data_IF_311734567898
#
_entry.id   IF_311734567898
#
_cell.length_a   1.000
_cell.length_b   1.000
_cell.length_c   1.000
_cell.angle_alpha   90.00
_cell.angle_beta   90.00
_cell.angle_gamma   90.00
#
_symmetry.space_group_name_H-M   'P 1'
#
loop_
_entity.id
_entity.type
_entity.pdbx_description
1 polymer ?
#
# COMPACT_ATOMS: atom_id res chain seq x y z
N UNK A 1 3.94 8.70 20.51
CA UNK A 1 5.25 7.95 20.07
C UNK A 1 4.33 6.71 19.52
N UNK A 2 4.07 6.87 17.79
CA UNK A 2 3.54 6.00 17.10
C UNK A 2 4.68 5.53 15.91
N UNK A 3 5.62 5.59 16.44
CA UNK A 3 7.03 6.14 15.11
C UNK A 3 7.25 4.49 14.70
N UNK A 4 7.27 3.22 15.78
CA UNK A 4 7.74 2.10 15.11
C UNK A 4 6.64 1.33 14.23
N UNK A 5 5.79 1.99 13.89
CA UNK A 5 4.70 1.43 12.68
C UNK A 5 4.91 1.75 11.50
N UNK A 6 5.69 1.03 10.37
CA UNK A 6 5.73 1.04 8.66
C UNK A 6 4.34 1.05 8.08
N UNK A 7 4.22 1.88 7.53
CA UNK A 7 3.02 1.71 7.17
C UNK A 7 3.05 2.00 5.83
N UNK A 8 2.23 1.47 4.04
CA UNK A 8 2.08 1.53 2.83
C UNK A 8 0.29 1.86 2.56
N UNK A 9 0.74 2.61 1.40
CA UNK A 9 -0.69 1.94 0.89
C UNK A 9 -1.02 1.52 0.03
N UNK A 10 -1.82 0.47 -0.56
CA UNK A 10 -2.02 -0.23 -1.38
C UNK A 10 -3.75 -0.13 -2.03
N UNK A 11 -3.42 0.24 -3.11
CA UNK A 11 -4.60 0.01 -3.94
C UNK A 11 -4.56 0.15 -5.12
N UNK A 12 -6.08 -0.37 -6.10
CA UNK A 12 -6.24 -0.50 -7.11
C UNK A 12 -6.74 1.04 -7.71
N UNK A 13 -5.55 1.56 -8.27
CA UNK A 13 -5.31 3.00 -8.63
C UNK A 13 -4.33 3.01 -10.24
N UNK A 14 -5.14 3.74 -10.69
CA UNK A 14 -4.22 4.07 -12.27
C UNK A 14 -2.54 4.61 -11.93
N UNK A 15 -1.79 4.41 -12.34
CA UNK A 15 -0.53 5.37 -12.74
C UNK A 15 -1.13 6.52 -11.98
N UNK A 16 0.51 7.09 -11.40
CA UNK A 16 0.66 8.13 -11.26
C UNK A 16 -0.14 9.21 -9.67
N UNK A 17 -0.65 8.41 -8.70
CA UNK A 17 -1.15 8.93 -7.55
C UNK A 17 -0.51 9.51 -6.52
N UNK A 18 0.65 9.42 -6.52
CA UNK A 18 1.89 9.93 -5.73
C UNK A 18 1.61 11.46 -5.67
N UNK A 19 1.32 12.22 -6.77
CA UNK A 19 0.92 13.60 -6.49
C UNK A 19 -0.05 14.10 -5.92
N UNK A 20 -1.36 13.31 -6.00
CA UNK A 20 -2.50 13.22 -4.65
C UNK A 20 -1.93 12.85 -3.60
N UNK A 21 -1.11 11.80 -2.79
CA UNK A 21 -0.40 11.54 -1.52
C UNK A 21 0.40 12.92 -1.58
N UNK A 22 1.47 13.55 -2.46
CA UNK A 22 2.47 14.79 -1.93
C UNK A 22 1.53 16.07 -1.97
N UNK A 23 0.35 16.03 -2.47
CA UNK A 23 -0.49 17.38 -2.20
C UNK A 23 -1.19 17.27 -0.83
N UNK A 24 -1.82 16.40 -0.18
CA UNK A 24 -2.64 16.00 0.95
C UNK A 24 -1.30 16.11 1.80
N UNK A 25 0.00 16.03 1.64
CA UNK A 25 1.20 15.79 2.72
C UNK A 25 1.42 14.05 3.29
N UNK A 26 0.47 13.46 2.59
CA UNK A 26 0.51 12.09 3.54
C UNK A 26 1.69 11.25 3.15
N UNK A 27 2.58 11.35 1.84
CA UNK A 27 3.62 10.41 1.64
C UNK A 27 4.54 10.35 2.92
N UNK A 28 4.65 11.48 3.33
CA UNK A 28 5.69 11.19 4.55
C UNK A 28 5.53 10.77 5.68
N UNK A 29 4.23 10.01 6.11
CA UNK A 29 3.84 8.69 6.60
C UNK A 29 4.09 7.29 5.84
N UNK A 30 4.29 7.17 4.72
CA UNK A 30 4.19 6.12 3.99
C UNK A 30 5.49 5.42 3.82
N UNK A 31 5.86 3.91 4.27
CA UNK A 31 7.33 3.25 3.63
C UNK A 31 7.25 3.15 2.11
N UNK A 32 6.02 2.58 1.88
CA UNK A 32 5.94 2.40 0.10
C UNK A 32 4.36 2.65 -0.02
N UNK A 33 4.42 2.82 -1.74
CA UNK A 33 3.03 3.12 -2.30
C UNK A 33 2.88 1.99 -3.18
N UNK A 34 1.68 1.52 -3.15
CA UNK A 34 1.67 -0.05 -4.14
C UNK A 34 0.46 0.60 -4.77
N UNK A 35 0.39 1.02 -6.48
CA UNK A 35 -0.90 0.71 -6.97
C UNK A 35 -0.76 -0.19 -8.38
N UNK A 36 -1.54 -0.55 -8.41
CA UNK A 36 -2.57 -1.43 -9.29
C UNK A 36 -1.77 -1.55 -10.60
N UNK A 37 -2.17 0.21 -10.93
CA UNK A 37 -1.51 0.86 -12.34
C UNK A 37 -0.12 0.64 -12.71
N UNK A 38 0.60 0.43 -11.68
CA UNK A 38 2.00 0.29 -11.73
C UNK A 38 2.31 -0.89 -11.47
N UNK A 39 1.85 -1.98 -10.86
CA UNK A 39 1.72 -3.54 -10.84
C UNK A 39 1.20 -4.14 -11.67
N UNK A 40 0.67 -4.06 -12.46
CA UNK A 40 -0.57 -4.63 -13.38
C UNK A 40 -0.84 -5.55 -12.97
N UNK A 41 -1.45 -5.76 -11.52
CA UNK A 41 -1.90 -6.69 -10.31
C UNK A 41 -2.82 -5.75 -9.98
N UNK A 42 -4.36 -6.29 -9.79
CA UNK A 42 -5.46 -5.52 -8.78
C UNK A 42 -5.99 -6.39 -8.10
N UNK A 43 -6.10 -5.46 -6.68
CA UNK A 43 -6.58 -6.75 -5.57
C UNK A 43 -8.10 -7.10 -6.59
N UNK A 44 -8.61 -8.85 -5.97
CA UNK A 44 -8.31 -9.22 -4.70
C UNK A 44 -7.11 -10.44 -5.25
N UNK A 45 -6.15 -10.04 -6.00
CA UNK A 45 -4.91 -10.93 -6.50
C UNK A 45 -4.28 -10.88 -4.90
N UNK A 46 -3.51 -11.69 -4.29
CA UNK A 46 -2.53 -11.61 -3.66
C UNK A 46 -1.51 -11.50 -3.86
N UNK A 47 -1.08 -11.62 -5.25
CA UNK A 47 0.26 -11.31 -5.72
C UNK A 47 0.29 -9.98 -5.04
N UNK A 48 -0.53 -8.71 -5.71
CA UNK A 48 -0.44 -7.46 -4.54
C UNK A 48 -0.25 -7.25 -3.33
N UNK A 49 -0.81 -8.08 -2.65
CA UNK A 49 -0.46 -7.75 -1.03
C UNK A 49 0.85 -8.50 -0.81
N UNK A 50 1.79 -9.38 -1.30
CA UNK A 50 2.19 -10.12 -1.20
C UNK A 50 3.81 -8.59 -1.76
N UNK A 51 3.69 -8.10 -2.91
CA UNK A 51 4.40 -7.00 -3.45
C UNK A 51 4.10 -5.75 -2.16
N UNK A 52 3.09 -5.60 -1.64
CA UNK A 52 2.85 -4.10 -0.88
C UNK A 52 3.59 -4.96 0.93
N UNK A 53 3.93 -5.88 1.28
CA UNK A 53 4.64 -6.80 2.19
C UNK A 53 6.00 -6.27 1.93
N UNK A 54 6.45 -7.16 0.68
CA UNK A 54 7.89 -7.07 0.17
C UNK A 54 8.18 -5.17 0.14
N UNK A 55 7.40 -4.26 -0.35
CA UNK A 55 7.59 -3.15 -0.54
C UNK A 55 7.79 -2.75 1.04
N UNK A 56 7.02 -3.00 1.83
CA UNK A 56 7.27 -2.40 3.25
C UNK A 56 8.59 -3.01 3.99
N UNK A 57 8.70 -4.05 3.38
CA UNK A 57 10.08 -4.60 3.97
C UNK A 57 9.81 -5.51 5.13
N UNK A 58 8.35 -5.86 5.23
CA UNK A 58 7.89 -6.84 6.38
C UNK A 58 7.63 -7.89 5.87
N UNK A 59 7.10 -8.83 7.01
CA UNK A 59 6.80 -10.48 6.84
C UNK A 59 5.05 -10.44 6.73
N UNK A 60 4.21 -11.07 5.79
CA UNK A 60 2.37 -11.39 6.47
C UNK A 60 2.28 -11.39 7.44
N UNK A 61 2.52 -11.80 8.59
CA UNK A 61 2.32 -12.45 10.22
C UNK A 61 2.09 -11.80 10.96
N UNK A 62 3.26 -10.62 10.45
CA UNK A 62 3.10 -8.86 11.38
C UNK A 62 2.62 -7.74 10.44
N UNK A 63 1.49 -7.88 9.91
CA UNK A 63 1.37 -6.67 8.77
C UNK A 63 -0.44 -6.81 8.69
N UNK A 64 -0.60 -5.95 8.99
CA UNK A 64 -2.45 -5.77 9.17
C UNK A 64 -2.77 -5.07 7.85
N UNK A 65 -3.91 -5.57 6.90
CA UNK A 65 -4.09 -4.85 5.60
C UNK A 65 -6.01 -4.00 6.63
N UNK A 66 -5.78 -2.72 6.30
CA UNK A 66 -7.26 -2.18 6.62
C UNK A 66 -7.85 -1.24 5.30
N UNK A 67 -9.35 -2.46 5.65
CA UNK A 67 -9.61 -1.35 3.94
C UNK A 67 -11.00 -1.83 4.40
N UNK A 68 -12.13 -1.09 3.67
CA UNK A 68 -13.57 -1.07 3.53
C UNK A 68 -14.02 -1.98 2.59
N UNK A 69 -13.46 -2.65 2.24
CA UNK A 69 -14.14 -3.71 1.23
C UNK A 69 -14.09 -5.03 1.63
N UNK A 70 -14.56 -6.26 1.92
CA UNK A 70 -14.17 -7.38 2.33
C UNK A 70 -13.91 -8.24 1.31
N UNK A 71 -14.06 -8.46 0.07
CA UNK A 71 -13.75 -8.92 -1.25
C UNK A 71 -12.52 -8.40 -1.38
N UNK A 72 -11.96 -7.88 -0.59
CA UNK A 72 -10.82 -7.08 -1.45
C UNK A 72 -9.22 -7.92 -0.70
#
# INVERSE_FOLDING_TARGET
MWSDIRQAVLSNWPPSRRPFLEHHRLSRYLSAIVASGEEQMVKPDPALFRRAVERLDATPERTVCIGNDAEA
#
